data_IF_692578452117
#
_entry.id   IF_692578452117
#
_cell.length_a   1.000
_cell.length_b   1.000
_cell.length_c   1.000
_cell.angle_alpha   90.00
_cell.angle_beta   90.00
_cell.angle_gamma   90.00
#
_symmetry.space_group_name_H-M   'P 1'
#
loop_
_entity.id
_entity.type
_entity.pdbx_description
1 polymer ?
#
# COMPACT_ATOMS: atom_id res chain seq x y z
N UNK A 1 15.25 9.72 -18.41
CA UNK A 1 15.43 8.46 -18.00
C UNK A 1 14.51 9.18 -16.35
N UNK A 2 13.43 7.72 -16.01
CA UNK A 2 12.94 7.92 -14.56
C UNK A 2 13.95 7.11 -13.55
N UNK A 3 13.87 8.03 -12.63
CA UNK A 3 14.69 7.16 -11.35
C UNK A 3 13.73 6.34 -10.70
N UNK A 4 13.81 5.24 -10.69
CA UNK A 4 13.24 3.90 -10.05
C UNK A 4 13.16 4.45 -8.69
N UNK A 5 14.01 4.56 -7.99
CA UNK A 5 14.45 4.94 -6.65
C UNK A 5 12.95 6.62 -5.75
N UNK A 6 12.98 7.48 -7.06
CA UNK A 6 12.45 8.78 -6.82
C UNK A 6 11.02 8.33 -7.42
N UNK A 7 10.14 7.44 -8.22
CA UNK A 7 9.44 6.83 -8.19
C UNK A 7 8.51 6.18 -7.08
N UNK A 8 9.35 5.52 -6.45
CA UNK A 8 8.90 4.74 -5.37
C UNK A 8 8.82 5.78 -4.28
N UNK A 9 9.42 6.43 -4.52
CA UNK A 9 9.52 8.02 -2.83
C UNK A 9 8.13 8.90 -3.46
N UNK A 10 7.79 8.78 -4.77
CA UNK A 10 6.76 9.73 -4.90
C UNK A 10 5.51 8.91 -4.93
N UNK A 11 5.47 7.86 -5.46
CA UNK A 11 4.18 6.74 -4.70
C UNK A 11 4.27 6.60 -3.40
N UNK A 12 5.41 6.30 -2.64
CA UNK A 12 5.22 6.10 -1.43
C UNK A 12 4.46 7.38 -0.24
N UNK A 13 4.63 9.16 -1.10
CA UNK A 13 4.65 10.12 -0.51
C UNK A 13 2.91 10.04 -0.83
N UNK A 14 2.20 9.39 -1.90
CA UNK A 14 0.70 9.67 -2.40
C UNK A 14 -0.09 8.28 -1.66
N UNK A 15 0.98 7.57 -0.83
CA UNK A 15 0.23 5.80 -0.91
C UNK A 15 -0.91 6.66 -0.42
N UNK A 16 -1.70 7.46 0.14
CA UNK A 16 -2.65 7.07 1.02
C UNK A 16 -4.12 7.14 0.26
N UNK A 17 -3.67 8.41 -0.99
CA UNK A 17 -4.45 8.54 -2.17
C UNK A 17 -4.42 7.26 -3.26
N UNK A 18 -3.28 7.33 -3.35
CA UNK A 18 -3.76 5.67 -4.38
C UNK A 18 -4.40 4.86 -3.48
N UNK A 19 -4.09 4.38 -2.72
CA UNK A 19 -5.00 3.08 -1.60
C UNK A 19 -6.32 3.33 -2.13
N UNK A 20 -7.01 4.76 -1.51
CA UNK A 20 -8.66 5.32 -1.91
C UNK A 20 -8.67 4.70 -3.04
N UNK A 21 -8.50 4.91 -4.21
CA UNK A 21 -8.55 4.63 -5.38
C UNK A 21 -8.61 3.19 -5.74
N UNK A 22 -7.77 2.73 -5.58
CA UNK A 22 -7.14 1.02 -5.95
C UNK A 22 -8.27 0.27 -5.03
N UNK A 23 -8.57 0.80 -3.88
CA UNK A 23 -8.91 -0.42 -2.61
C UNK A 23 -10.26 0.69 -1.84
N UNK A 24 -11.16 1.47 -2.39
CA UNK A 24 -12.34 1.73 -1.61
C UNK A 24 -12.98 1.31 -0.56
N UNK A 25 -12.69 -0.14 0.01
CA UNK A 25 -13.55 -0.99 0.63
C UNK A 25 -12.22 -0.71 1.96
N UNK A 26 -11.29 -0.43 1.88
CA UNK A 26 -10.22 0.10 2.60
C UNK A 26 -10.10 1.25 3.62
N UNK A 27 -9.67 0.88 4.92
CA UNK A 27 -9.15 1.53 6.06
C UNK A 27 -8.31 2.23 6.63
N UNK A 28 -8.00 3.71 7.15
CA UNK A 28 -6.74 3.97 7.59
C UNK A 28 -6.65 3.66 8.98
N UNK A 29 -5.85 2.80 9.62
CA UNK A 29 -5.45 2.40 10.98
C UNK A 29 -3.93 2.58 11.20
N UNK A 30 -3.82 3.32 12.52
CA UNK A 30 -2.39 2.71 12.93
C UNK A 30 -1.85 3.68 11.90
N UNK A 31 -1.48 4.52 10.93
CA UNK A 31 -0.81 4.69 10.40
C UNK A 31 -0.43 3.85 8.70
N UNK A 32 -1.49 2.86 8.76
CA UNK A 32 -1.60 2.05 7.52
C UNK A 32 -3.06 1.93 6.73
N UNK A 33 -2.61 1.73 5.90
CA UNK A 33 -4.22 1.52 4.87
C UNK A 33 -4.41 -0.32 4.73
N UNK A 34 -5.56 -0.32 5.52
CA UNK A 34 -5.69 -1.71 5.65
C UNK A 34 -7.32 -2.46 4.72
N UNK A 35 -6.68 -3.59 4.03
CA UNK A 35 -7.39 -4.14 3.20
C UNK A 35 -7.50 -5.72 3.51
N UNK A 36 -7.98 -6.55 2.66
CA UNK A 36 -8.64 -7.83 2.73
C UNK A 36 -7.27 -8.63 1.91
N UNK A 37 -6.89 -8.32 1.11
CA UNK A 37 -6.04 -8.85 0.04
C UNK A 37 -5.96 -7.44 -1.06
N UNK A 38 -4.90 -8.30 -1.76
CA UNK A 38 -4.53 -7.41 -3.14
C UNK A 38 -6.10 -7.17 -3.78
N UNK A 39 -6.69 -8.00 -3.81
CA UNK A 39 -7.99 -8.17 -4.57
C UNK A 39 -9.46 -6.54 -4.12
N UNK A 40 -8.34 -6.37 -2.66
CA UNK A 40 -9.25 -4.79 -2.04
C UNK A 40 -10.48 -5.37 -1.11
N UNK A 41 -10.63 -6.73 -0.87
CA UNK A 41 -12.20 -6.62 -0.38
C UNK A 41 -12.02 -6.08 1.23
N UNK A 42 -12.72 -5.98 2.07
CA UNK A 42 -13.12 -5.90 2.86
C UNK A 42 -12.06 -6.48 4.17
N UNK A 43 -11.50 -6.33 5.17
CA UNK A 43 -10.59 -6.80 5.80
C UNK A 43 -9.38 -6.15 6.38
N UNK A 44 -8.43 -7.04 7.02
CA UNK A 44 -6.94 -6.04 7.52
C UNK A 44 -6.05 -7.07 7.25
N UNK A 45 -6.03 -8.11 6.65
CA UNK A 45 -4.97 -8.94 6.58
C UNK A 45 -3.77 -8.50 5.74
N UNK A 46 -3.92 -7.59 4.62
CA UNK A 46 -3.12 -6.23 4.00
C UNK A 46 -2.63 -5.20 4.65
N UNK A 47 -1.60 -4.90 4.96
CA UNK A 47 -1.49 -3.41 5.01
C UNK A 47 -0.72 -2.67 4.28
N UNK A 48 -0.72 -1.42 3.65
CA UNK A 48 0.31 -0.86 3.05
C UNK A 48 0.71 0.44 3.93
N UNK A 49 1.68 0.59 4.02
CA UNK A 49 2.50 1.35 4.86
C UNK A 49 2.62 3.02 4.35
N UNK A 50 1.98 3.78 5.03
CA UNK A 50 1.45 5.16 4.87
C UNK A 50 2.69 6.31 5.28
N UNK A 51 3.42 6.41 6.04
CA UNK A 51 4.25 6.97 6.98
C UNK A 51 5.88 6.27 6.86
N UNK A 52 6.81 6.87 7.03
CA UNK A 52 8.12 6.66 7.25
C UNK A 52 9.08 6.10 5.95
N UNK A 53 10.12 5.68 6.61
CA UNK A 53 10.85 4.75 5.11
C UNK A 53 10.26 3.85 4.34
N UNK A 54 9.12 3.49 5.15
CA UNK A 54 8.32 1.88 4.75
C UNK A 54 6.99 2.70 4.04
N UNK A 55 6.84 3.68 3.49
CA UNK A 55 5.71 4.36 2.95
C UNK A 55 5.21 3.51 1.73
N UNK A 56 4.24 3.01 1.26
CA UNK A 56 4.56 2.63 0.04
C UNK A 56 4.53 1.06 -0.32
N UNK A 57 5.01 0.92 1.11
CA UNK A 57 5.77 -0.81 0.66
C UNK A 57 3.77 -1.36 1.70
N UNK A 58 3.83 -2.84 0.99
CA UNK A 58 2.72 -3.47 1.86
C UNK A 58 2.87 -5.00 1.90
N UNK A 59 2.44 -5.59 2.67
CA UNK A 59 2.50 -7.15 3.34
C UNK A 59 1.06 -7.38 3.59
N UNK A 60 0.42 -8.44 2.54
CA UNK A 60 -0.60 -9.87 3.14
C UNK A 60 0.12 -10.33 3.87
N UNK A 61 -0.66 -10.67 5.33
CA UNK A 61 -0.53 -11.41 6.91
C UNK A 61 -0.79 -12.43 6.16
N UNK A 62 -1.95 -12.42 5.33
CA UNK A 62 -2.75 -14.46 5.08
C UNK A 62 -1.70 -15.26 4.33
N UNK A 63 -1.52 -14.47 3.51
CA UNK A 63 -0.54 -15.09 2.44
C UNK A 63 0.65 -14.92 2.24
N UNK A 64 1.16 -14.23 2.99
CA UNK A 64 2.70 -14.15 3.73
C UNK A 64 3.44 -13.22 2.19
N UNK A 65 2.50 -12.66 0.87
CA UNK A 65 3.11 -11.94 -0.26
C UNK A 65 3.26 -10.14 0.64
N UNK A 66 4.43 -9.80 -0.37
CA UNK A 66 5.10 -8.17 0.36
C UNK A 66 5.32 -7.64 -0.82
N UNK A 67 5.15 -6.32 -1.31
CA UNK A 67 6.49 -5.57 -1.77
C UNK A 67 5.94 -3.99 -1.75
N UNK A 68 6.11 -3.22 -3.01
CA UNK A 68 5.89 -1.83 -2.68
C UNK A 68 4.51 -1.54 -3.66
N UNK A 69 4.68 0.12 -3.95
CA UNK A 69 3.81 0.31 -4.75
C UNK A 69 3.43 -0.22 -6.27
N UNK A 70 4.54 -0.25 -6.52
CA UNK A 70 4.76 -0.52 -8.32
C UNK A 70 4.25 -1.75 -8.36
N UNK A 71 4.43 -2.83 -7.07
CA UNK A 71 3.52 -4.17 -7.56
C UNK A 71 2.24 -3.81 -7.32
N UNK A 72 1.53 -3.22 -6.50
CA UNK A 72 0.12 -3.18 -6.83
C UNK A 72 -0.24 -2.45 -8.10
N UNK A 73 0.42 -1.62 -8.66
CA UNK A 73 -0.52 -1.08 -9.75
C UNK A 73 0.40 -2.07 -10.63
#
# INVERSE_FOLDING_TARGET
MIDIRELKRKLGAHAAGICQELYPEGKIESGCYKVGSIDGEKGRSMSVYLHGDQAGNFIDFASGEGGDMLDLL
#
